data_IF_397294564426
#
_entry.id   IF_397294564426
#
_cell.length_a   1.000
_cell.length_b   1.000
_cell.length_c   1.000
_cell.angle_alpha   90.00
_cell.angle_beta   90.00
_cell.angle_gamma   90.00
#
_symmetry.space_group_name_H-M   'P 1'
#
loop_
_entity.id
_entity.type
_entity.pdbx_description
1 polymer ?
#
# COMPACT_ATOMS: atom_id res chain seq x y z
N UNK A 1 -16.46 -32.82 11.06
CA UNK A 1 -16.38 -31.72 9.72
C UNK A 1 -15.75 -30.58 10.57
N UNK A 2 -13.70 -30.46 9.94
CA UNK A 2 -12.83 -29.37 10.57
C UNK A 2 -13.06 -28.44 9.85
N UNK A 3 -13.37 -27.63 10.29
CA UNK A 3 -13.18 -26.04 10.08
C UNK A 3 -12.48 -25.56 9.22
N UNK A 4 -12.10 -25.31 7.83
CA UNK A 4 -11.42 -24.74 6.70
C UNK A 4 -10.74 -23.53 7.67
N UNK A 5 -9.60 -23.67 8.06
CA UNK A 5 -8.51 -22.76 8.70
C UNK A 5 -8.05 -21.93 7.71
N UNK A 6 -8.28 -20.25 7.99
CA UNK A 6 -8.08 -19.39 7.22
C UNK A 6 -6.60 -19.25 6.74
N UNK A 7 -6.38 -19.43 5.33
CA UNK A 7 -4.47 -19.90 5.16
C UNK A 7 -4.34 -18.28 4.84
N UNK A 8 -4.81 -17.57 4.91
CA UNK A 8 -3.93 -16.05 4.53
C UNK A 8 -5.10 -15.00 5.41
N UNK A 9 -4.55 -14.30 6.31
CA UNK A 9 -5.36 -13.25 6.62
C UNK A 9 -4.16 -12.10 6.64
N UNK A 10 -5.17 -10.88 6.90
CA UNK A 10 -4.88 -9.59 6.39
C UNK A 10 -4.67 -9.07 7.80
N UNK A 11 -3.95 -8.35 8.42
CA UNK A 11 -4.07 -7.33 9.31
C UNK A 11 -3.10 -5.81 9.57
N UNK A 12 -3.99 -4.63 9.80
CA UNK A 12 -3.36 -3.66 10.03
C UNK A 12 -2.25 -3.37 10.89
N UNK A 13 -1.22 -2.99 10.36
CA UNK A 13 -0.34 -2.42 11.12
C UNK A 13 -0.37 -0.41 11.54
N UNK A 14 -0.41 -0.03 12.31
CA UNK A 14 0.22 1.46 12.81
C UNK A 14 1.15 1.38 13.74
N UNK A 15 2.08 1.58 13.14
CA UNK A 15 3.16 1.97 13.82
C UNK A 15 3.60 3.64 14.07
N UNK A 16 3.92 4.22 14.72
CA UNK A 16 3.88 5.48 15.18
C UNK A 16 5.35 5.69 14.42
N UNK A 17 5.86 5.60 13.37
CA UNK A 17 7.13 6.34 12.89
C UNK A 17 7.26 7.14 12.19
N UNK A 18 8.45 8.61 13.17
CA UNK A 18 8.40 9.83 12.99
C UNK A 18 9.38 9.43 11.80
N UNK A 19 9.33 8.98 10.61
CA UNK A 19 10.51 9.44 9.51
C UNK A 19 9.82 10.61 8.99
N UNK A 20 10.38 11.75 8.69
CA UNK A 20 10.03 12.84 7.54
C UNK A 20 10.36 11.77 6.11
N UNK A 21 9.22 11.10 5.53
CA UNK A 21 9.43 10.55 4.23
C UNK A 21 9.17 11.49 3.20
N UNK A 22 10.13 12.47 2.97
CA UNK A 22 10.05 12.81 1.30
C UNK A 22 9.70 11.78 0.44
N UNK A 23 8.57 11.31 -0.54
CA UNK A 23 8.66 10.17 -0.83
C UNK A 23 9.35 10.47 -2.12
N UNK A 24 9.92 9.75 -3.29
CA UNK A 24 10.40 9.67 -4.46
C UNK A 24 10.42 10.64 -5.67
N UNK A 25 8.92 11.06 -5.46
CA UNK A 25 8.24 11.93 -6.15
C UNK A 25 8.36 13.12 -6.29
N UNK A 26 8.78 13.96 -4.58
CA UNK A 26 8.43 15.37 -4.05
C UNK A 26 9.80 15.76 -3.42
N UNK A 27 10.78 16.07 -4.48
CA UNK A 27 11.61 16.59 -4.11
C UNK A 27 11.38 18.13 -3.42
N UNK A 28 12.13 17.84 -1.95
CA UNK A 28 11.55 18.80 -0.84
C UNK A 28 10.79 19.59 -0.80
N UNK A 29 9.92 19.09 0.37
CA UNK A 29 8.50 20.18 0.87
C UNK A 29 7.52 19.53 0.85
N UNK A 30 7.37 18.03 0.80
CA UNK A 30 6.13 17.30 1.39
C UNK A 30 6.25 17.24 2.62
N UNK A 31 4.86 16.46 2.80
CA UNK A 31 4.68 16.42 4.58
C UNK A 31 3.97 14.94 4.91
N UNK A 32 4.39 14.05 4.91
CA UNK A 32 3.98 12.92 5.40
C UNK A 32 2.56 12.93 6.23
N UNK A 33 1.75 12.14 6.01
CA UNK A 33 0.94 11.57 7.18
C UNK A 33 0.36 10.56 7.19
N UNK A 34 -0.23 10.22 8.46
CA UNK A 34 -0.79 8.91 8.93
C UNK A 34 -2.33 8.73 8.46
N UNK A 35 -2.79 8.10 7.28
CA UNK A 35 -4.42 8.26 6.74
C UNK A 35 -4.89 7.76 7.96
N UNK A 36 -6.43 8.14 8.39
CA UNK A 36 -7.23 7.85 9.17
C UNK A 36 -8.41 6.92 8.76
N UNK A 37 -8.02 6.70 7.32
CA UNK A 37 -8.71 5.82 6.54
C UNK A 37 -8.09 5.40 5.00
N UNK A 38 -8.05 3.64 5.61
CA UNK A 38 -6.65 3.39 3.95
C UNK A 38 -7.53 2.60 3.49
N UNK A 39 -8.18 2.39 2.57
CA UNK A 39 -8.70 1.16 1.48
C UNK A 39 -7.95 1.14 0.25
N UNK A 40 -7.47 -0.12 0.58
CA UNK A 40 -6.54 -1.03 -0.62
C UNK A 40 -7.46 -2.15 -0.95
N UNK A 41 -7.53 -2.33 -2.62
CA UNK A 41 -8.30 -3.29 -2.77
C UNK A 41 -6.84 -4.13 -3.52
N UNK A 42 -6.61 -5.24 -3.56
CA UNK A 42 -5.90 -6.41 -4.07
C UNK A 42 -6.95 -6.73 -4.91
N UNK A 43 -5.74 -7.15 -5.80
CA UNK A 43 -6.38 -8.09 -7.33
C UNK A 43 -5.64 -9.20 -7.45
N UNK A 44 -4.65 -9.48 -7.10
CA UNK A 44 -3.75 -11.32 -7.47
C UNK A 44 -3.10 -10.76 -6.33
N UNK A 45 -2.85 -12.54 -5.68
CA UNK A 45 -1.62 -12.93 -5.00
C UNK A 45 -1.49 -13.63 -5.28
N UNK A 46 -0.12 -14.09 -5.55
CA UNK A 46 0.77 -14.74 -5.89
C UNK A 46 2.14 -15.42 -5.62
N UNK A 47 2.46 -16.93 -5.21
CA UNK A 47 3.55 -16.87 -4.77
C UNK A 47 4.57 -17.65 -5.88
N UNK A 48 5.80 -17.28 -5.72
CA UNK A 48 6.90 -17.37 -6.86
C UNK A 48 7.46 -18.80 -6.14
N UNK A 49 7.49 -19.88 -7.27
CA UNK A 49 7.98 -21.02 -6.60
C UNK A 49 9.73 -21.29 -6.54
N UNK A 50 10.21 -22.60 -5.87
CA UNK A 50 11.67 -22.44 -6.72
C UNK A 50 11.74 -22.65 -8.12
N UNK A 51 11.27 -23.12 -9.02
CA UNK A 51 11.37 -23.26 -10.42
C UNK A 51 11.30 -21.44 -10.71
N UNK A 52 10.90 -20.49 -10.15
CA UNK A 52 10.81 -19.04 -10.28
C UNK A 52 9.43 -18.81 -10.97
N UNK A 53 8.85 -19.96 -11.33
CA UNK A 53 7.14 -19.80 -11.64
C UNK A 53 6.35 -19.11 -10.77
N UNK A 54 5.32 -18.80 -10.98
CA UNK A 54 4.28 -17.92 -9.83
C UNK A 54 2.93 -18.82 -10.24
N UNK A 55 2.22 -19.10 -8.94
CA UNK A 55 1.10 -19.74 -8.63
C UNK A 55 0.21 -18.76 -7.90
N UNK A 56 -0.68 -19.00 -8.96
CA UNK A 56 -2.08 -17.70 -8.18
C UNK A 56 -2.65 -18.38 -7.07
N UNK A 57 -2.57 -17.70 -6.07
CA UNK A 57 -3.66 -17.90 -4.37
C UNK A 57 -5.00 -17.52 -4.94
N UNK A 58 -4.47 -16.15 -5.20
CA UNK A 58 -6.02 -15.06 -5.43
C UNK A 58 -6.10 -14.78 -6.50
N UNK A 59 -6.97 -14.56 -7.24
CA UNK A 59 -7.26 -13.88 -8.52
C UNK A 59 -8.79 -12.71 -8.07
N UNK A 60 -9.14 -11.62 -7.96
CA UNK A 60 -10.19 -10.85 -7.98
C UNK A 60 -10.54 -9.68 -7.48
N UNK A 61 -11.80 -8.84 -6.56
CA UNK A 61 -11.27 -7.91 -6.08
C UNK A 61 -11.67 -8.11 -4.55
N UNK A 62 -10.47 -7.67 -3.52
CA UNK A 62 -11.11 -7.47 -2.35
C UNK A 62 -10.28 -6.16 -1.87
N UNK A 63 -11.38 -5.55 -1.12
CA UNK A 63 -11.36 -4.28 -0.67
C UNK A 63 -10.73 -4.26 0.79
N UNK A 64 -10.20 -3.68 1.55
CA UNK A 64 -9.58 -3.84 3.06
C UNK A 64 -8.90 -1.90 3.32
N UNK A 65 -9.76 -1.88 3.73
CA UNK A 65 -9.83 -1.02 5.06
C UNK A 65 -8.41 -1.08 6.25
N UNK A 66 -7.73 -0.65 5.66
CA UNK A 66 -6.43 -0.55 6.50
C UNK A 66 -6.23 0.71 7.86
N UNK A 67 -7.14 1.83 7.54
CA UNK A 67 -6.91 3.05 8.21
C UNK A 67 -7.77 3.78 9.36
N UNK A 68 -9.01 2.48 9.29
CA UNK A 68 -9.83 2.68 10.18
C UNK A 68 -10.01 3.28 11.69
N UNK A 69 -10.10 3.78 12.00
CA UNK A 69 -9.94 3.98 13.64
C UNK A 69 -10.84 2.51 14.37
N UNK A 70 -11.31 1.83 14.20
CA UNK A 70 -11.94 0.38 14.30
C UNK A 70 -10.88 -0.22 14.31
N UNK A 71 -9.88 -0.39 13.59
CA UNK A 71 -8.51 -1.87 13.06
C UNK A 71 -7.72 -1.02 13.91
N UNK A 72 -7.50 -1.45 15.59
CA UNK A 72 -6.18 -1.50 16.18
C UNK A 72 -5.26 -2.18 15.45
N UNK A 73 -3.87 -1.57 16.11
CA UNK A 73 -2.57 -2.69 15.42
C UNK A 73 -2.54 -3.84 15.94
N UNK A 74 -2.44 -4.59 14.73
CA UNK A 74 -2.30 -6.27 15.01
C UNK A 74 -3.44 -7.01 14.71
N UNK A 75 -4.95 -6.15 14.14
CA UNK A 75 -5.90 -6.37 14.09
C UNK A 75 -6.21 -7.22 12.62
N UNK A 76 -7.14 -8.41 12.64
CA UNK A 76 -7.76 -9.06 11.29
C UNK A 76 -8.33 -7.89 10.60
N UNK A 77 -7.72 -7.23 9.48
CA UNK A 77 -8.44 -6.27 9.11
C UNK A 77 -9.60 -7.41 7.60
N UNK A 78 -9.06 -8.13 7.44
CA UNK A 78 -9.68 -9.46 6.39
C UNK A 78 -9.31 -11.23 6.55
N UNK A 79 -9.63 -11.57 5.69
CA UNK A 79 -9.13 -12.87 5.00
C UNK A 79 -9.48 -13.24 3.67
N UNK A 80 -8.73 -13.67 2.92
CA UNK A 80 -9.51 -14.11 1.84
C UNK A 80 -9.99 -15.27 1.93
N UNK A 81 -11.55 -15.50 1.95
CA UNK A 81 -12.34 -16.09 1.74
C UNK A 81 -12.05 -18.15 1.49
N UNK A 82 -11.16 -18.21 0.56
CA UNK A 82 -10.81 -18.90 -0.39
C UNK A 82 -10.04 -18.59 -1.40
N UNK A 83 -8.43 -18.37 -0.83
CA UNK A 83 -7.51 -18.91 -1.90
C UNK A 83 -7.20 -20.45 -2.31
N UNK A 84 -6.67 -20.86 -3.60
CA UNK A 84 -6.04 -21.74 -3.49
C UNK A 84 -5.10 -22.39 -2.64
N UNK A 85 -5.56 -23.39 -2.66
CA UNK A 85 -4.28 -24.38 -0.86
C UNK A 85 -2.85 -24.30 -1.67
N UNK A 86 -1.81 -24.06 -0.83
CA UNK A 86 -0.88 -23.66 -1.46
C UNK A 86 -0.23 -25.29 -1.39
N UNK A 87 0.48 -25.60 -2.24
CA UNK A 87 1.03 -27.09 -3.03
C UNK A 87 1.53 -28.10 -1.94
N UNK A 88 1.53 -28.87 -1.58
CA UNK A 88 2.00 -29.68 -0.67
C UNK A 88 3.93 -29.61 -1.32
N UNK A 89 4.89 -29.98 -0.58
CA UNK A 89 6.27 -30.31 -0.75
C UNK A 89 6.59 -29.11 -1.42
N UNK A 90 6.19 -27.87 -1.75
CA UNK A 90 6.73 -26.49 -2.27
C UNK A 90 7.17 -25.75 -1.64
N UNK A 91 8.36 -25.16 -1.95
CA UNK A 91 9.09 -24.25 -1.53
C UNK A 91 8.97 -22.98 -2.30
N UNK A 92 8.57 -21.74 -1.18
CA UNK A 92 7.97 -20.48 -1.79
C UNK A 92 8.81 -19.43 -1.34
N UNK A 93 9.72 -18.31 -2.48
CA UNK A 93 10.82 -17.33 -2.22
C UNK A 93 10.19 -16.25 -2.31
N UNK A 94 9.35 -15.96 -2.70
CA UNK A 94 8.56 -14.64 -3.01
C UNK A 94 6.58 -14.51 -2.94
N UNK A 95 6.32 -13.70 -1.92
CA UNK A 95 4.45 -13.16 -2.78
C UNK A 95 4.98 -11.64 -3.96
N UNK A 96 4.24 -12.10 -4.72
CA UNK A 96 3.68 -11.11 -5.40
C UNK A 96 2.47 -10.05 -5.26
N UNK A 97 2.31 -9.41 -5.30
CA UNK A 97 0.91 -8.77 -4.76
C UNK A 97 0.66 -7.60 -5.88
N UNK A 98 -0.39 -7.65 -6.59
CA UNK A 98 -1.29 -6.85 -7.34
C UNK A 98 -2.67 -6.03 -6.68
N UNK A 99 -2.02 -4.52 -6.91
CA UNK A 99 -3.09 -3.79 -6.05
C UNK A 99 -4.01 -2.81 -7.12
N UNK A 100 -4.70 -2.29 -6.81
CA UNK A 100 -5.19 -0.57 -7.83
C UNK A 100 -4.42 0.20 -7.48
N UNK A 101 -3.99 1.24 -8.36
CA UNK A 101 -3.35 2.33 -8.13
C UNK A 101 -3.84 3.40 -7.49
N UNK A 102 -4.86 2.91 -7.09
CA UNK A 102 -6.12 4.19 -6.77
C UNK A 102 -6.77 3.88 -5.18
N UNK A 103 -6.28 4.60 -4.29
CA UNK A 103 -6.80 4.18 -2.80
C UNK A 103 -8.12 5.18 -2.09
N UNK A 104 -8.80 4.56 -1.84
CA UNK A 104 -10.16 5.94 -0.41
C UNK A 104 -8.85 6.46 0.66
N UNK A 105 -9.13 7.30 1.07
CA UNK A 105 -7.85 7.62 2.10
C UNK A 105 -8.08 9.25 2.80
N UNK A 106 -8.14 9.12 3.80
CA UNK A 106 -8.65 10.52 4.61
C UNK A 106 -7.39 10.56 5.44
N UNK A 107 -7.35 11.58 5.28
CA UNK A 107 -5.84 12.36 6.14
C UNK A 107 -5.76 13.92 5.85
N UNK A 108 -4.78 14.84 7.12
CA UNK A 108 -4.43 15.88 7.00
C UNK A 108 -3.08 15.75 7.56
N UNK A 109 -2.82 17.04 7.37
CA UNK A 109 -1.35 17.98 7.89
C UNK A 109 -1.68 19.20 8.37
N UNK A 110 -1.54 19.99 9.23
CA UNK A 110 -1.40 21.28 9.64
C UNK A 110 -0.24 22.41 8.84
N UNK A 111 0.63 21.74 7.96
CA UNK A 111 1.50 22.35 7.11
C UNK A 111 2.04 21.55 6.32
N UNK A 112 2.22 22.15 4.50
CA UNK A 112 2.88 20.95 3.56
C UNK A 112 3.62 21.48 3.09
N UNK A 113 4.57 21.92 3.83
CA UNK A 113 5.56 22.20 3.05
C UNK A 113 5.67 23.97 2.76
N UNK A 114 4.50 25.10 3.60
CA UNK A 114 3.72 26.62 3.68
C UNK A 114 3.02 26.10 5.07
N UNK A 115 2.58 27.59 5.16
CA UNK A 115 1.82 27.61 6.69
C UNK A 115 0.25 27.90 6.34
N UNK A 116 -0.08 26.85 5.64
CA UNK A 116 -1.80 26.43 5.34
C UNK A 116 -1.93 24.87 5.50
N UNK A 117 -2.64 24.54 6.48
CA UNK A 117 -3.05 22.92 6.87
C UNK A 117 -3.19 22.35 5.09
N UNK A 118 -3.43 21.35 4.55
CA UNK A 118 -3.80 19.99 3.90
C UNK A 118 -4.26 18.85 4.29
N UNK A 119 -5.67 18.63 3.64
CA UNK A 119 -6.48 17.86 3.83
C UNK A 119 -6.73 16.91 2.44
N UNK A 120 -6.72 15.67 2.83
CA UNK A 120 -8.01 14.66 1.67
C UNK A 120 -9.41 15.42 2.21
N UNK A 121 -9.75 15.76 0.53
CA UNK A 121 -11.78 16.16 0.87
C UNK A 121 -12.25 15.79 -0.24
N UNK A 122 -13.51 14.93 -0.16
CA UNK A 122 -14.48 14.61 -0.66
C UNK A 122 -15.44 15.13 -2.27
N UNK A 123 -14.66 16.68 -2.03
CA UNK A 123 -15.05 17.73 -3.01
C UNK A 123 -14.01 17.98 -4.40
N UNK A 124 -12.99 17.62 -3.88
CA UNK A 124 -11.25 17.66 -5.12
C UNK A 124 -10.95 16.32 -5.65
N UNK A 125 -12.00 17.00 -7.29
CA UNK A 125 -11.85 16.09 -7.96
C UNK A 125 -11.10 16.29 -9.12
N UNK A 126 -10.17 17.14 -9.12
CA UNK A 126 -9.35 17.48 -9.82
C UNK A 126 -7.91 16.90 -10.01
N UNK A 127 -6.93 16.77 -11.02
CA UNK A 127 -5.38 16.89 -10.84
C UNK A 127 -5.04 18.11 -10.76
N UNK A 128 -3.78 18.38 -10.26
CA UNK A 128 -2.75 19.14 -10.49
C UNK A 128 -1.34 19.35 -10.83
N UNK A 129 -0.96 19.44 -11.80
CA UNK A 129 0.46 19.44 -12.49
C UNK A 129 1.45 20.24 -11.09
N UNK A 130 2.05 19.51 -10.96
CA UNK A 130 3.38 19.51 -9.70
C UNK A 130 4.77 20.19 -10.71
N UNK A 131 6.02 20.26 -9.53
CA UNK A 131 7.23 20.19 -10.99
C UNK A 131 7.70 19.09 -10.99
N UNK A 132 8.02 19.62 -12.45
CA UNK A 132 8.88 17.93 -12.90
C UNK A 132 7.46 17.38 -13.50
N UNK A 133 6.33 18.22 -14.16
CA UNK A 133 5.31 17.36 -14.72
C UNK A 133 4.77 16.12 -14.59
N UNK A 134 4.96 16.41 -12.83
CA UNK A 134 3.95 14.86 -12.10
C UNK A 134 2.72 15.65 -11.89
N UNK A 135 1.75 14.72 -12.52
CA UNK A 135 0.29 15.01 -12.03
C UNK A 135 -0.36 14.20 -10.77
N UNK A 136 -0.64 14.86 -10.06
CA UNK A 136 -1.27 14.79 -8.71
C UNK A 136 -2.71 15.22 -8.53
N UNK A 137 -3.46 14.14 -7.48
CA UNK A 137 -4.62 14.53 -6.89
C UNK A 137 -4.56 15.69 -6.07
N UNK A 138 -5.85 16.97 -6.39
CA UNK A 138 -5.37 18.16 -5.43
C UNK A 138 -6.36 17.67 -3.99
N UNK A 139 -5.89 18.33 -3.23
CA UNK A 139 -6.37 18.29 -1.69
C UNK A 139 -7.01 19.46 -1.84
N UNK A 140 -7.63 19.54 -0.25
CA UNK A 140 -8.14 20.84 0.56
C UNK A 140 -7.37 21.58 1.32
N UNK A 141 -7.31 22.71 0.87
CA UNK A 141 -5.77 23.61 1.85
C UNK A 141 -7.13 24.42 3.17
N UNK A 142 -8.23 24.47 2.97
CA UNK A 142 -8.81 24.92 4.08
C UNK A 142 -8.90 24.69 5.50
N UNK A 143 -9.19 25.12 6.48
CA UNK A 143 -9.43 24.40 7.85
C UNK A 143 -10.95 23.29 7.97
N UNK A 144 -10.76 22.31 8.85
CA UNK A 144 -11.70 21.39 8.87
C UNK A 144 -10.74 19.89 9.31
N UNK A 145 -11.50 18.91 9.19
CA UNK A 145 -11.02 17.45 9.31
C UNK A 145 -11.38 16.76 7.68
N UNK A 146 -9.91 16.11 7.84
CA UNK A 146 -9.80 15.24 6.78
C UNK A 146 -11.37 13.87 6.06
N UNK A 147 -11.19 14.64 4.93
CA UNK A 147 -12.19 13.30 4.66
C UNK A 147 -11.75 12.32 3.53
N UNK A 148 -12.87 11.30 3.70
CA UNK A 148 -12.64 10.31 2.31
C UNK A 148 -12.68 10.90 0.99
N UNK A 149 -11.23 10.49 0.04
CA UNK A 149 -11.10 10.94 -1.15
C UNK A 149 -10.50 9.73 -1.83
N UNK A 150 -11.05 9.59 -2.88
CA UNK A 150 -10.14 9.03 -4.06
C UNK A 150 -8.83 9.35 -4.24
N UNK A 151 -7.59 8.90 -3.89
CA UNK A 151 -6.06 9.19 -4.20
C UNK A 151 -5.66 8.54 -5.18
N UNK A 152 -6.04 8.80 -5.60
CA UNK A 152 -4.83 8.20 -7.34
C UNK A 152 -3.52 8.32 -7.37
N UNK A 153 -2.65 7.69 -7.58
CA UNK A 153 -0.95 7.60 -7.62
C UNK A 153 -0.39 8.36 -8.38
N UNK A 154 0.63 9.46 -8.34
CA UNK A 154 0.85 10.23 -9.09
C UNK A 154 1.34 9.95 -10.91
N UNK A 155 1.11 10.32 -11.66
CA UNK A 155 1.48 10.24 -13.12
C UNK A 155 2.24 11.25 -13.58
N UNK A 156 3.06 10.82 -14.90
CA UNK A 156 3.96 11.80 -15.69
C UNK A 156 3.83 11.78 -16.94
N UNK A 157 3.10 12.73 -17.44
CA UNK A 157 2.90 12.74 -19.41
C UNK A 157 3.93 12.95 -20.34
N UNK A 158 4.34 11.71 -20.54
CA UNK A 158 5.64 11.29 -21.16
C UNK A 158 7.04 11.61 -20.48
N UNK A 159 6.99 11.16 -19.17
CA UNK A 159 8.04 11.51 -18.68
C UNK A 159 8.34 10.13 -18.07
N UNK A 160 9.59 10.00 -17.07
CA UNK A 160 10.09 8.94 -16.55
C UNK A 160 10.21 8.92 -14.89
N UNK A 161 10.02 10.17 -14.41
CA UNK A 161 10.22 10.14 -13.23
C UNK A 161 9.24 9.32 -12.46
N UNK A 162 7.76 9.42 -12.57
CA UNK A 162 7.36 8.13 -11.79
C UNK A 162 7.69 6.74 -11.37
N UNK A 163 7.64 6.32 -13.38
CA UNK A 163 8.12 5.00 -13.45
C UNK A 163 9.21 4.93 -12.74
N UNK A 164 10.78 5.68 -12.97
CA UNK A 164 11.53 5.80 -12.12
C UNK A 164 11.94 5.33 -10.25
N UNK A 165 10.77 6.19 -9.85
CA UNK A 165 10.60 6.14 -8.34
C UNK A 165 9.58 4.92 -8.09
N UNK A 166 8.76 4.52 -8.91
CA UNK A 166 8.24 3.37 -8.62
C UNK A 166 9.10 1.93 -8.43
N UNK A 167 9.87 2.05 -9.66
CA UNK A 167 11.07 0.56 -9.95
C UNK A 167 11.84 0.86 -8.61
N UNK A 168 12.53 2.03 -7.83
CA UNK A 168 13.27 2.16 -7.07
C UNK A 168 12.32 1.92 -5.62
N UNK A 169 11.62 2.16 -5.67
CA UNK A 169 10.56 1.35 -4.46
C UNK A 169 9.85 -0.08 -4.89
N UNK A 170 10.78 -0.86 -5.85
CA UNK A 170 10.63 -2.11 -5.93
C UNK A 170 8.79 -2.45 -6.45
N UNK A 171 8.30 -1.39 -7.20
CA UNK A 171 6.92 -1.62 -7.61
C UNK A 171 7.43 -1.50 -8.81
N UNK A 172 6.12 -2.24 -9.63
CA UNK A 172 5.85 -1.97 -11.37
C UNK A 172 4.66 -1.86 -11.33
N UNK A 173 4.16 -0.80 -12.38
CA UNK A 173 2.92 -0.27 -13.04
C UNK A 173 2.48 -0.92 -13.96
N UNK A 174 0.91 -1.74 -13.84
CA UNK A 174 0.89 -2.24 -14.96
C UNK A 174 -0.61 -1.35 -15.61
N UNK A 175 -0.50 -0.17 -15.48
CA UNK A 175 -1.88 0.61 -16.28
C UNK A 175 -2.70 0.62 -15.32
N UNK A 176 -3.06 0.91 -14.57
CA UNK A 176 -3.95 1.44 -13.44
C UNK A 176 -4.05 0.22 -12.07
N UNK A 177 -3.12 -0.63 -12.15
CA UNK A 177 -2.44 -1.54 -10.88
C UNK A 177 -1.12 -1.60 -10.98
N UNK A 178 -0.63 -1.59 -9.43
CA UNK A 178 0.84 -1.62 -9.06
C UNK A 178 1.02 -3.14 -8.62
N UNK A 179 2.03 -3.60 -9.41
CA UNK A 179 2.80 -4.92 -8.82
C UNK A 179 3.71 -4.87 -7.49
N UNK A 180 4.15 -5.34 -6.83
CA UNK A 180 4.77 -5.59 -5.74
C UNK A 180 5.28 -7.10 -5.42
N UNK A 181 6.64 -6.71 -5.34
CA UNK A 181 7.40 -8.99 -4.55
C UNK A 181 7.81 -8.08 -3.45
N UNK A 182 7.38 -9.10 -2.39
CA UNK A 182 7.85 -9.39 -1.01
C UNK A 182 8.63 -10.68 -1.41
N UNK A 183 9.41 -10.59 -0.58
CA UNK A 183 10.32 -11.56 -0.01
C UNK A 183 10.19 -12.84 0.64
N UNK A 184 10.02 -13.78 0.69
CA UNK A 184 9.26 -15.11 1.45
C UNK A 184 10.01 -15.84 2.16
N UNK A 185 10.29 -16.37 3.34
CA UNK A 185 10.87 -18.07 2.82
C UNK A 185 9.73 -18.84 3.98
N UNK A 186 9.18 -19.72 2.70
CA UNK A 186 7.68 -20.60 3.09
C UNK A 186 8.22 -21.47 2.31
N UNK A 187 8.05 -22.93 3.24
CA UNK A 187 8.19 -24.45 2.77
C UNK A 187 7.00 -25.37 3.39
N UNK A 188 6.40 -25.73 2.39
CA UNK A 188 5.25 -26.52 2.97
C UNK A 188 5.42 -28.11 2.71
N UNK A 189 5.46 -28.65 4.18
CA UNK A 189 6.36 -30.15 3.85
C UNK A 189 4.75 -30.81 2.83
N UNK A 190 5.39 -31.92 2.57
CA UNK A 190 4.85 -32.78 1.45
C UNK A 190 3.63 -33.89 2.09
N UNK A 191 3.76 -33.71 3.48
CA UNK A 191 3.12 -34.90 4.30
C UNK A 191 1.71 -33.88 5.15
N UNK A 192 1.93 -32.71 4.47
CA UNK A 192 0.96 -31.28 4.78
C UNK A 192 -0.25 -31.27 4.24
N UNK A 193 -1.77 -31.67 5.32
CA UNK A 193 -2.71 -31.51 5.04
C UNK A 193 -3.70 -30.63 5.31
N UNK A 194 -3.04 -29.42 5.85
CA UNK A 194 -3.40 -27.86 6.44
C UNK A 194 -2.51 -27.38 5.57
N UNK A 195 -3.23 -26.01 4.70
CA UNK A 195 -2.25 -25.33 4.49
C UNK A 195 -1.73 -24.10 5.61
N UNK A 196 -0.63 -23.48 5.24
CA UNK A 196 -0.04 -22.96 6.89
C UNK A 196 -0.66 -21.51 6.49
N UNK A 197 -0.50 -21.06 7.80
CA UNK A 197 -0.93 -19.90 8.25
C UNK A 197 -0.42 -18.94 8.11
N UNK A 198 -0.90 -17.96 6.74
CA UNK A 198 0.20 -16.76 6.54
C UNK A 198 -0.53 -15.34 6.81
N UNK A 199 0.41 -14.50 7.46
CA UNK A 199 -0.58 -13.01 8.03
C UNK A 199 0.30 -12.05 6.80
N UNK A 200 -0.23 -11.36 6.28
CA UNK A 200 0.11 -10.29 5.79
C UNK A 200 -0.37 -9.04 6.14
N UNK A 201 0.49 -8.15 6.60
CA UNK A 201 1.10 -7.12 7.52
C UNK A 201 0.87 -5.65 6.64
N UNK A 202 -0.16 -4.67 6.52
CA UNK A 202 0.35 -3.31 6.40
C UNK A 202 0.49 -2.40 7.19
N UNK A 203 1.33 -1.76 7.07
CA UNK A 203 1.69 -0.70 8.08
C UNK A 203 1.26 0.42 6.97
N UNK A 204 0.56 1.23 7.06
CA UNK A 204 0.17 2.21 7.03
C UNK A 204 0.70 3.77 7.35
N UNK A 205 1.69 3.85 8.09
CA UNK A 205 1.71 4.92 9.06
C UNK A 205 2.55 5.83 7.81
N UNK A 206 2.49 7.05 7.78
CA UNK A 206 2.69 8.00 6.94
C UNK A 206 2.71 7.46 5.42
N UNK A 207 1.60 6.91 5.10
CA UNK A 207 1.20 6.31 4.06
C UNK A 207 0.47 7.37 2.77
N UNK A 208 0.46 8.79 3.07
CA UNK A 208 0.12 9.67 2.93
C UNK A 208 1.09 10.60 2.92
N UNK A 209 1.41 11.87 1.62
CA UNK A 209 1.87 12.88 1.48
C UNK A 209 1.18 13.93 0.46
N UNK A 210 1.21 15.03 1.49
CA UNK A 210 0.83 16.29 0.96
C UNK A 210 1.61 17.26 0.45
N UNK A 211 1.40 18.12 -0.77
CA UNK A 211 2.65 19.55 -1.09
C UNK A 211 1.44 20.41 -1.00
N UNK A 212 2.27 21.45 -0.90
CA UNK A 212 1.41 23.07 -1.19
C UNK A 212 2.27 22.99 -2.51
N UNK A 213 1.32 23.47 -3.28
CA UNK A 213 1.67 24.05 -5.10
C UNK A 213 1.69 25.63 -5.08
N UNK A 214 1.29 26.33 -4.18
CA UNK A 214 0.78 27.67 -4.13
C UNK A 214 0.16 28.06 -3.05
N UNK A 215 -0.37 29.58 -2.49
CA UNK A 215 -1.30 29.80 -1.82
C UNK A 215 -2.69 29.36 -1.77
N UNK A 216 -3.38 28.50 -0.64
CA UNK A 216 -4.58 28.08 -0.62
C UNK A 216 -4.32 26.50 -2.08
N UNK A 217 -3.50 25.98 -2.33
CA UNK A 217 -3.30 25.28 -2.90
C UNK A 217 -2.93 24.21 -2.68
N UNK A 218 -3.28 22.65 -2.41
CA UNK A 218 -2.43 21.33 -2.13
C UNK A 218 -2.67 20.32 -2.86
N UNK A 219 -1.95 19.38 -2.73
CA UNK A 219 -1.86 17.86 -3.66
C UNK A 219 -1.71 17.48 -2.30
N UNK A 220 -2.39 15.53 -3.16
CA UNK A 220 -1.84 14.51 -2.32
C UNK A 220 -1.96 13.30 -3.20
N UNK A 221 -0.62 12.90 -2.32
CA UNK A 221 -0.39 11.50 -3.22
C UNK A 221 -0.15 10.10 -2.01
N UNK A 222 -0.62 8.81 -2.23
CA UNK A 222 -0.39 7.89 -1.72
C UNK A 222 0.92 7.60 -1.41
N UNK A 223 1.62 7.36 -0.54
CA UNK A 223 2.85 6.89 0.13
C UNK A 223 2.70 4.79 0.02
N UNK A 224 3.84 4.08 -0.45
CA UNK A 224 3.64 2.91 -0.75
C UNK A 224 3.52 2.70 0.75
N UNK A 225 2.51 1.65 1.20
CA UNK A 225 2.96 1.01 2.84
C UNK A 225 4.14 -0.34 2.91
N UNK A 226 4.58 -0.01 4.49
CA UNK A 226 5.44 -1.07 4.83
C UNK A 226 4.63 -2.02 4.45
N UNK A 227 4.95 -3.66 3.85
CA UNK A 227 4.34 -4.83 3.83
C UNK A 227 5.36 -5.84 4.78
N UNK A 228 5.10 -6.52 5.64
CA UNK A 228 5.66 -7.52 6.30
C UNK A 228 4.84 -8.70 6.15
N UNK A 229 5.46 -9.82 5.75
CA UNK A 229 4.55 -10.95 5.64
C UNK A 229 5.04 -11.88 6.64
N UNK A 230 4.36 -12.35 7.62
CA UNK A 230 4.88 -13.67 8.86
C UNK A 230 4.27 -15.12 8.64
N UNK A 231 4.96 -15.88 8.08
CA UNK A 231 5.05 -17.38 8.11
C UNK A 231 5.60 -18.00 9.39
N UNK A 232 4.90 -19.57 9.48
CA UNK A 232 5.80 -20.26 10.14
C UNK A 232 7.18 -20.18 10.39
N UNK A 233 7.85 -19.89 9.74
CA UNK A 233 9.28 -19.62 9.55
C UNK A 233 9.85 -18.65 9.63
N UNK A 234 9.16 -17.33 10.06
CA UNK A 234 9.71 -15.97 10.39
C UNK A 234 8.90 -14.80 9.78
N UNK A 235 9.46 -13.70 9.64
CA UNK A 235 9.07 -12.20 9.23
C UNK A 235 9.88 -11.90 7.98
N UNK A 236 9.15 -11.36 6.96
CA UNK A 236 9.88 -10.59 6.18
C UNK A 236 9.25 -9.49 5.99
N UNK A 237 10.18 -8.51 6.00
CA UNK A 237 9.55 -6.88 5.29
C UNK A 237 10.17 -6.38 3.90
N UNK A 238 8.94 -5.76 3.35
CA UNK A 238 9.16 -5.04 2.15
C UNK A 238 8.88 -3.25 2.87
N UNK A 239 9.98 -2.34 3.01
CA UNK A 239 9.88 -1.07 3.34
C UNK A 239 10.24 -0.51 2.01
N UNK A 240 9.62 -0.16 1.52
CA UNK A 240 9.70 0.67 0.06
C UNK A 240 10.28 2.20 0.25
N UNK A 241 10.47 2.81 1.27
CA UNK A 241 11.20 3.63 1.77
C UNK A 241 12.65 3.87 2.15
N UNK A 242 12.88 2.12 2.46
CA UNK A 242 14.36 1.72 2.38
C UNK A 242 15.56 1.92 1.56
N UNK A 243 14.48 1.95 -0.20
CA UNK A 243 15.04 1.87 -1.10
C UNK A 243 14.98 3.45 -2.12
N UNK A 244 14.71 4.22 -1.60
CA UNK A 244 15.13 5.48 -1.81
C UNK A 244 15.44 6.48 -0.77
#
# INVERSE_FOLDING_TARGET
MSKLMKALSMTALMSASSLAVCGPLVTAGGTAATPTTYEITIRKVEFKRSDSSYYTFFEGASTFDLGSSNVASGQTVGAFAAGNSLEPGTSYSAIRLTVNSSFSMAGEVASAGGAQPCRTGGAASGTAQVLGGVTMVTANATGGVGSVQTVAAPTDSGGTTVATALAAAGMEDLGGQYRMEVPLLLSVPADDTVPPALQIDFDAANALEFLTTGVGTCVVMPLPPVISVTTPSGTTTFDPASSL
#
